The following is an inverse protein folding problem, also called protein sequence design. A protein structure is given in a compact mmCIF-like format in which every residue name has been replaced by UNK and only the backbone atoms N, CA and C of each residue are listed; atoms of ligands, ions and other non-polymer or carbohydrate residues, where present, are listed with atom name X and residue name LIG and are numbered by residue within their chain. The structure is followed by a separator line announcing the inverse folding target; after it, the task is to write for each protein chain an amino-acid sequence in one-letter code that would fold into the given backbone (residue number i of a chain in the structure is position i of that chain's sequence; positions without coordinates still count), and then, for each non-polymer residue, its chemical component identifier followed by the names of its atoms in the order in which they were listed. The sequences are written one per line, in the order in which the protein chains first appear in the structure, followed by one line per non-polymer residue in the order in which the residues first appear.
data_IF_054933138151
#
_entry.id   IF_054933138151
#
_cell.length_a   1.000
_cell.length_b   1.000
_cell.length_c   1.000
_cell.angle_alpha   90.00
_cell.angle_beta   90.00
_cell.angle_gamma   90.00
#
_symmetry.space_group_name_H-M   'P 1'
#
loop_
_entity.id
_entity.type
_entity.pdbx_description
1 polymer ?
#
# COMPACT_ATOMS: atom_id res chain seq x y z
N UNK A 1 -99.46 -15.71 47.52
CA UNK A 1 -98.54 -15.45 47.79
C UNK A 1 -97.96 -15.14 46.12
N UNK A 2 -97.57 -13.25 46.22
CA UNK A 2 -97.03 -12.88 45.13
C UNK A 2 -95.94 -12.59 44.93
N UNK A 3 -95.07 -12.93 43.89
CA UNK A 3 -93.51 -12.80 44.20
C UNK A 3 -93.24 -11.96 42.88
N UNK A 4 -93.09 -10.42 43.23
CA UNK A 4 -92.94 -9.56 42.46
C UNK A 4 -91.75 -9.90 41.33
N UNK A 5 -92.11 -9.72 40.09
CA UNK A 5 -90.99 -9.60 39.05
C UNK A 5 -90.34 -8.36 38.64
N UNK A 6 -89.20 -7.72 39.01
CA UNK A 6 -88.93 -6.01 39.44
C UNK A 6 -87.72 -5.89 39.14
N UNK A 7 -86.94 -7.03 38.76
CA UNK A 7 -85.10 -6.89 38.21
C UNK A 7 -84.91 -6.82 37.10
N UNK A 8 -85.50 -7.08 36.01
CA UNK A 8 -85.29 -7.32 34.51
C UNK A 8 -85.16 -5.90 33.50
N UNK A 9 -86.14 -5.19 34.36
CA UNK A 9 -86.72 -3.40 33.73
C UNK A 9 -85.37 -2.99 33.84
N UNK A 10 -84.32 -2.96 34.75
CA UNK A 10 -83.36 -2.45 34.80
C UNK A 10 -81.90 -2.21 33.99
N UNK A 11 -81.58 -3.64 33.27
CA UNK A 11 -81.01 -3.75 32.17
C UNK A 11 -81.45 -3.37 30.53
N UNK A 12 -82.53 -3.42 30.71
CA UNK A 12 -82.78 -3.06 29.78
C UNK A 12 -82.81 -0.84 29.24
N UNK A 13 -82.31 -0.90 30.40
CA UNK A 13 -82.22 0.99 30.12
C UNK A 13 -80.52 0.86 29.70
N UNK A 14 -79.93 0.24 30.13
CA UNK A 14 -78.26 0.24 30.02
C UNK A 14 -77.80 -0.04 28.65
N UNK A 15 -78.62 -0.45 27.74
CA UNK A 15 -78.46 -0.70 26.12
C UNK A 15 -78.87 0.69 25.54
N UNK A 16 -79.54 1.62 26.20
CA UNK A 16 -80.14 2.88 25.22
C UNK A 16 -79.11 4.38 26.06
N UNK A 17 -78.21 3.95 27.10
CA UNK A 17 -77.56 5.21 27.44
C UNK A 17 -76.06 5.24 26.64
N UNK A 18 -76.61 6.31 25.46
CA UNK A 18 -75.71 6.44 24.21
C UNK A 18 -74.11 6.93 25.05
N UNK A 19 -74.49 7.83 26.07
CA UNK A 19 -73.20 8.17 26.87
C UNK A 19 -72.53 7.30 27.39
N UNK A 20 -72.74 6.18 27.77
CA UNK A 20 -72.14 4.89 28.06
C UNK A 20 -71.43 4.40 27.33
N UNK A 21 -71.79 4.34 26.07
CA UNK A 21 -71.40 4.05 24.47
C UNK A 21 -70.03 4.29 24.11
N UNK A 22 -70.32 5.46 24.52
CA UNK A 22 -69.14 6.84 23.95
C UNK A 22 -67.61 6.59 25.07
N UNK A 23 -67.99 5.93 26.34
CA UNK A 23 -66.98 6.18 27.51
C UNK A 23 -66.47 4.86 26.91
N UNK A 24 -67.07 3.72 26.72
CA UNK A 24 -66.48 2.40 26.42
C UNK A 24 -65.45 2.03 24.88
N UNK A 25 -66.38 3.06 23.72
CA UNK A 25 -65.47 3.33 22.67
C UNK A 25 -64.52 4.08 22.74
N UNK A 26 -64.41 5.38 23.80
CA UNK A 26 -63.38 6.29 23.87
C UNK A 26 -62.13 5.45 24.50
N UNK A 27 -62.22 4.97 25.66
CA UNK A 27 -61.31 3.73 26.24
C UNK A 27 -60.74 2.64 25.24
N UNK A 28 -61.52 1.90 24.65
CA UNK A 28 -60.81 0.78 23.26
C UNK A 28 -59.97 1.78 22.23
N UNK A 29 -60.43 3.20 22.06
CA UNK A 29 -59.53 4.27 21.05
C UNK A 29 -58.07 4.69 21.75
N UNK A 30 -58.25 5.20 23.68
CA UNK A 30 -57.39 5.26 23.62
C UNK A 30 -56.08 4.24 24.03
N UNK A 31 -56.57 2.90 24.21
CA UNK A 31 -55.49 1.90 24.28
C UNK A 31 -55.15 1.41 23.36
N UNK A 32 -55.44 1.85 22.24
CA UNK A 32 -54.82 1.18 20.82
C UNK A 32 -54.02 2.79 20.51
N UNK A 33 -54.66 3.78 20.85
CA UNK A 33 -53.75 5.28 20.42
C UNK A 33 -52.14 5.09 21.49
N UNK A 34 -52.28 4.45 22.43
CA UNK A 34 -51.28 4.26 23.71
C UNK A 34 -50.34 3.00 23.16
N UNK A 35 -51.43 2.10 22.18
CA UNK A 35 -50.46 0.79 21.87
C UNK A 35 -49.43 1.39 20.58
N UNK A 36 -50.15 1.94 19.88
CA UNK A 36 -49.62 2.61 18.47
C UNK A 36 -48.09 3.26 18.87
N UNK A 37 -48.13 4.48 19.67
CA UNK A 37 -47.61 5.18 20.84
C UNK A 37 -46.21 4.49 20.82
N UNK A 38 -46.23 3.77 21.87
CA UNK A 38 -45.80 2.82 22.15
C UNK A 38 -44.85 2.13 21.48
N UNK A 39 -45.11 1.93 20.36
CA UNK A 39 -44.62 0.66 19.06
C UNK A 39 -43.89 1.98 18.41
N UNK A 40 -44.69 2.55 17.66
CA UNK A 40 -43.44 3.95 17.57
C UNK A 40 -42.43 4.48 18.12
N UNK A 41 -42.44 4.36 19.01
CA UNK A 41 -41.38 5.05 20.21
C UNK A 41 -40.28 3.81 20.41
N UNK A 42 -40.87 2.99 20.81
CA UNK A 42 -40.05 1.58 21.04
C UNK A 42 -39.51 0.90 20.00
N UNK A 43 -39.92 0.47 18.77
CA UNK A 43 -39.56 0.67 17.20
C UNK A 43 -38.58 1.90 17.13
N UNK A 44 -38.82 2.86 17.14
CA UNK A 44 -37.81 4.27 16.97
C UNK A 44 -36.05 3.86 17.48
N UNK A 45 -36.66 3.16 18.65
CA UNK A 45 -35.35 2.82 19.45
C UNK A 45 -34.74 1.78 18.69
N UNK A 46 -35.04 0.57 18.84
CA UNK A 46 -34.77 -0.62 18.21
C UNK A 46 -33.76 0.21 16.50
N UNK A 47 -34.55 0.63 16.03
CA UNK A 47 -34.10 1.17 14.89
C UNK A 47 -32.90 2.36 14.92
N UNK A 48 -32.70 3.00 15.78
CA UNK A 48 -31.47 3.95 16.38
C UNK A 48 -30.34 3.08 16.86
N UNK A 49 -30.84 1.83 17.25
CA UNK A 49 -29.69 0.94 18.04
C UNK A 49 -29.02 0.11 16.85
N UNK A 50 -29.81 -0.29 16.31
CA UNK A 50 -29.58 -1.37 15.19
C UNK A 50 -28.54 -0.61 13.73
N UNK A 51 -29.13 0.78 13.86
CA UNK A 51 -28.20 1.65 12.65
C UNK A 51 -27.02 2.08 13.65
N UNK A 52 -26.80 2.33 15.06
CA UNK A 52 -25.77 2.79 15.70
C UNK A 52 -24.91 0.95 15.75
N UNK A 53 -25.41 0.55 15.73
CA UNK A 53 -24.16 -1.31 15.65
C UNK A 53 -24.01 -1.01 14.58
N UNK A 54 -24.65 -1.28 13.44
CA UNK A 54 -23.89 -0.93 12.35
C UNK A 54 -23.07 0.13 11.99
N UNK A 55 -22.82 1.30 11.88
CA UNK A 55 -22.30 1.96 12.37
C UNK A 55 -21.01 1.90 12.68
N UNK A 56 -21.04 0.83 13.96
CA UNK A 56 -20.23 0.43 14.81
C UNK A 56 -19.10 -1.20 13.89
N UNK A 57 -19.71 -1.55 13.47
CA UNK A 57 -19.68 -2.75 12.55
C UNK A 57 -18.66 -2.74 11.44
N UNK A 58 -19.29 -1.49 10.95
CA UNK A 58 -18.71 -0.36 9.27
C UNK A 58 -17.38 -0.28 9.82
N UNK A 59 -17.40 0.48 11.18
CA UNK A 59 -15.76 1.61 11.58
C UNK A 59 -15.08 0.34 11.59
N UNK A 60 -15.55 -0.97 13.16
CA UNK A 60 -14.57 -1.73 13.29
C UNK A 60 -13.87 -2.77 11.82
N UNK A 61 -14.64 -3.07 11.40
CA UNK A 61 -14.29 -3.78 10.06
C UNK A 61 -13.38 -2.76 9.61
N UNK A 62 -13.75 -1.58 8.48
CA UNK A 62 -12.64 -0.66 7.95
C UNK A 62 -11.38 -0.75 8.83
N UNK A 63 -11.37 -0.75 10.77
CA UNK A 63 -10.08 -0.30 11.00
C UNK A 63 -9.18 -2.00 11.40
N UNK A 64 -9.96 -3.08 11.52
CA UNK A 64 -9.68 -4.73 11.03
C UNK A 64 -8.97 -4.53 9.87
N UNK A 65 -9.75 -4.20 9.05
CA UNK A 65 -9.08 -4.27 7.89
C UNK A 65 -7.93 -3.43 7.46
N UNK A 66 -7.40 -2.44 7.69
CA UNK A 66 -6.01 -1.65 7.38
C UNK A 66 -5.16 -2.47 7.81
N UNK A 67 -5.28 -3.62 8.94
CA UNK A 67 -4.64 -4.28 9.86
C UNK A 67 -3.94 -5.78 8.81
N UNK A 68 -4.75 -6.31 8.12
CA UNK A 68 -4.75 -7.41 7.21
C UNK A 68 -3.86 -6.96 5.68
N UNK A 69 -2.47 -7.20 5.83
CA UNK A 69 -1.18 -7.48 5.41
C UNK A 69 -0.89 -8.33 4.63
N UNK A 70 -1.30 -9.81 4.99
CA UNK A 70 -0.72 -11.23 4.82
C UNK A 70 0.48 -11.24 5.65
N UNK A 71 1.30 -10.26 6.21
CA UNK A 71 2.22 -10.74 7.01
C UNK A 71 1.87 -11.00 8.73
N UNK A 72 2.87 -12.40 9.31
CA UNK A 72 2.81 -12.73 10.42
C UNK A 72 1.84 -11.78 11.43
N UNK A 73 1.12 -12.86 12.26
CA UNK A 73 0.02 -12.42 13.36
C UNK A 73 -1.11 -10.88 12.41
N UNK A 74 -1.01 -10.85 11.05
CA UNK A 74 -1.91 -9.52 10.92
C UNK A 74 -3.50 -9.89 10.88
N UNK A 75 -3.74 -11.14 11.23
CA UNK A 75 -5.44 -11.30 11.66
C UNK A 75 -5.53 -10.94 13.37
N UNK A 76 -4.36 -11.01 14.23
CA UNK A 76 -4.24 -10.83 15.52
C UNK A 76 -4.59 -9.30 15.52
N UNK A 77 -3.61 -8.53 15.00
CA UNK A 77 -3.76 -7.15 14.83
C UNK A 77 -4.70 -6.24 14.38
N UNK A 78 -5.58 -7.04 13.31
CA UNK A 78 -7.07 -6.50 12.68
C UNK A 78 -8.04 -6.89 13.74
N UNK A 79 -7.94 -8.04 14.92
CA UNK A 79 -9.03 -8.52 15.77
C UNK A 79 -8.96 -7.32 16.83
N UNK A 80 -7.43 -6.77 17.42
CA UNK A 80 -6.78 -5.81 18.14
C UNK A 80 -7.26 -4.24 17.67
N UNK A 81 -7.39 -4.04 16.23
CA UNK A 81 -7.63 -2.94 15.47
C UNK A 81 -9.32 -2.84 15.65
N UNK A 82 -10.07 -3.53 15.43
CA UNK A 82 -11.35 -3.67 15.09
C UNK A 82 -11.77 -3.50 16.44
N UNK A 83 -11.71 -4.43 17.79
CA UNK A 83 -11.69 -4.28 19.18
C UNK A 83 -11.43 -2.92 19.56
N UNK A 84 -10.22 -2.10 19.43
CA UNK A 84 -9.98 -1.16 20.02
C UNK A 84 -11.08 0.17 19.13
N UNK A 85 -11.70 -0.08 18.16
CA UNK A 85 -12.58 1.15 17.54
C UNK A 85 -13.97 0.96 18.09
N UNK A 86 -14.17 -0.26 18.59
CA UNK A 86 -15.35 -0.50 19.23
C UNK A 86 -15.39 -0.60 20.32
N UNK A 87 -14.65 -0.44 21.16
CA UNK A 87 -14.22 0.11 23.03
C UNK A 87 -14.07 1.55 22.69
N UNK A 88 -14.05 2.35 21.75
CA UNK A 88 -13.54 3.95 21.79
C UNK A 88 -14.75 4.25 21.05
N UNK A 89 -15.47 3.47 20.48
CA UNK A 89 -17.27 4.27 19.84
C UNK A 89 -17.95 3.54 20.35
N UNK A 90 -18.49 3.25 21.60
CA UNK A 90 -19.50 2.32 22.11
C UNK A 90 -21.28 2.96 21.29
N UNK A 91 -21.88 2.03 21.26
CA UNK A 91 -22.95 2.51 20.64
C UNK A 91 -24.26 3.16 21.34
N UNK A 92 -24.99 3.85 20.51
CA UNK A 92 -25.90 4.88 21.57
C UNK A 92 -26.98 4.52 21.55
N UNK A 93 -27.86 4.40 22.99
CA UNK A 93 -29.07 4.02 23.18
C UNK A 93 -29.17 2.53 24.20
N UNK A 94 -27.68 1.98 24.33
CA UNK A 94 -27.69 1.12 25.20
C UNK A 94 -27.85 0.83 26.46
N UNK A 95 -28.03 0.14 27.52
CA UNK A 95 -27.76 0.09 28.65
C UNK A 95 -26.72 0.11 29.39
N UNK A 96 -26.37 0.74 30.64
CA UNK A 96 -25.23 1.50 30.81
C UNK A 96 -24.34 0.57 31.40
N UNK A 97 -23.55 -0.16 31.22
CA UNK A 97 -22.69 -1.08 31.95
C UNK A 97 -22.15 -2.39 30.93
N UNK A 98 -22.79 -2.14 29.81
CA UNK A 98 -22.18 -3.22 28.89
C UNK A 98 -20.57 -2.73 28.33
N UNK A 99 -19.80 -4.51 28.15
CA UNK A 99 -18.44 -3.70 26.93
C UNK A 99 -19.24 -4.26 26.25
N UNK A 100 -18.52 -2.72 24.93
CA UNK A 100 -18.77 -3.76 23.46
C UNK A 100 -18.08 -5.00 23.20
N UNK A 101 -18.52 -5.69 23.15
CA UNK A 101 -18.34 -7.24 22.36
C UNK A 101 -18.68 -7.05 21.16
N UNK A 102 -17.54 -7.73 20.27
CA UNK A 102 -17.44 -7.88 18.86
C UNK A 102 -16.67 -9.45 18.46
N UNK A 103 -16.94 -9.65 18.00
CA UNK A 103 -16.49 -10.97 16.81
C UNK A 103 -16.10 -10.83 15.73
N UNK A 104 -14.92 -11.72 15.12
CA UNK A 104 -14.25 -11.06 14.20
C UNK A 104 -14.27 -12.50 13.40
N UNK A 105 -14.00 -12.92 11.99
CA UNK A 105 -14.01 -13.38 11.56
C UNK A 105 -13.27 -12.92 9.98
N UNK A 106 -12.37 -13.86 9.15
CA UNK A 106 -11.67 -13.89 8.59
C UNK A 106 -11.79 -14.93 7.24
N UNK A 107 -11.80 -14.07 5.80
CA UNK A 107 -11.89 -14.94 4.42
C UNK A 107 -10.83 -14.46 3.50
N UNK A 108 -10.69 -15.55 3.18
CA UNK A 108 -10.18 -15.89 1.85
C UNK A 108 -10.50 -15.29 0.70
N UNK A 109 -11.63 -15.38 0.40
CA UNK A 109 -12.43 -15.14 -0.98
C UNK A 109 -14.18 -15.05 -0.57
N UNK A 110 -14.68 -14.08 -0.98
CA UNK A 110 -16.18 -13.63 -0.96
C UNK A 110 -16.70 -14.47 -2.44
N UNK A 111 -17.43 -14.99 -2.29
CA UNK A 111 -18.50 -15.34 -3.10
C UNK A 111 -20.31 -15.73 -2.47
N UNK A 112 -20.87 -14.83 -3.17
CA UNK A 112 -22.31 -14.75 -2.96
C UNK A 112 -22.89 -16.15 -3.63
N UNK A 113 -22.84 -16.90 -4.03
CA UNK A 113 -23.23 -17.77 -4.83
C UNK A 113 -23.19 -18.98 -4.39
N UNK A 114 -21.55 -19.71 -3.55
CA UNK A 114 -20.85 -20.75 -3.43
C UNK A 114 -20.58 -20.97 -1.51
N UNK A 115 -20.81 -19.47 -1.60
CA UNK A 115 -20.32 -19.12 -0.36
C UNK A 115 -19.01 -18.65 0.12
N UNK A 116 -18.73 -17.93 0.76
CA UNK A 116 -17.48 -17.24 1.66
C UNK A 116 -16.05 -18.08 1.80
N UNK A 117 -15.55 -17.93 1.65
CA UNK A 117 -14.11 -19.04 1.96
C UNK A 117 -13.40 -18.81 3.31
N UNK A 118 -13.35 -18.87 4.28
CA UNK A 118 -12.26 -18.68 5.68
C UNK A 118 -11.06 -18.60 5.28
N UNK A 119 -10.14 -17.71 5.70
CA UNK A 119 -8.95 -18.14 5.57
C UNK A 119 -8.07 -18.59 6.56
N UNK A 120 -7.18 -19.55 6.36
CA UNK A 120 -6.82 -20.35 7.34
C UNK A 120 -5.41 -19.94 8.30
N UNK A 121 -4.82 -18.77 7.30
CA UNK A 121 -3.70 -18.50 7.79
C UNK A 121 -3.98 -16.89 7.47
N UNK A 122 -2.33 -15.79 8.02
CA UNK A 122 -2.34 -14.79 8.27
C UNK A 122 -2.26 -14.11 6.91
N UNK A 123 -1.53 -15.26 5.82
CA UNK A 123 -1.28 -15.11 4.47
C UNK A 123 -3.05 -14.76 3.78
N UNK A 124 -3.58 -15.79 3.76
CA UNK A 124 -5.18 -15.66 3.25
C UNK A 124 -6.45 -14.95 3.30
N UNK A 125 -5.70 -14.30 4.78
CA UNK A 125 -6.85 -13.51 5.14
C UNK A 125 -6.98 -12.02 4.66
N UNK A 126 -7.72 -11.88 3.20
CA UNK A 126 -8.33 -10.62 2.42
C UNK A 126 -9.57 -9.91 3.01
N UNK A 127 -10.13 -10.37 3.81
CA UNK A 127 -11.41 -10.22 4.00
C UNK A 127 -11.32 -10.05 5.96
N UNK A 128 -11.93 -8.86 6.16
CA UNK A 128 -12.31 -8.90 7.59
C UNK A 128 -14.27 -9.02 7.91
N UNK A 129 -14.71 -10.17 8.59
CA UNK A 129 -16.26 -9.67 8.83
C UNK A 129 -16.09 -9.49 10.60
N UNK A 130 -16.98 -8.59 10.62
CA UNK A 130 -16.96 -7.73 12.31
C UNK A 130 -18.68 -8.21 11.91
N UNK A 131 -19.14 -9.06 13.50
CA UNK A 131 -20.11 -9.08 14.20
C UNK A 131 -20.25 -8.32 15.41
N UNK A 132 -21.56 -7.47 14.85
CA UNK A 132 -21.51 -7.11 16.96
C UNK A 132 -22.43 -8.75 17.96
N UNK A 133 -21.37 -8.40 18.66
CA UNK A 133 -22.34 -10.12 19.29
C UNK A 133 -23.39 -9.32 20.60
N UNK A 134 -24.19 -10.43 20.16
CA UNK A 134 -25.52 -9.91 21.00
C UNK A 134 -25.57 -10.77 21.93
N UNK A 135 -24.46 -12.10 22.40
CA UNK A 135 -24.14 -13.46 23.26
C UNK A 135 -23.36 -12.45 24.83
N UNK A 136 -22.53 -11.64 24.23
CA UNK A 136 -21.44 -11.66 25.08
C UNK A 136 -21.83 -10.27 25.95
N UNK A 137 -22.93 -10.31 26.12
CA UNK A 137 -22.80 -9.15 27.40
C UNK A 137 -23.65 -7.56 27.19
N UNK A 138 -24.89 -7.39 26.55
CA UNK A 138 -25.45 -6.73 26.86
C UNK A 138 -25.65 -5.36 25.89
N UNK A 139 -25.08 -4.62 25.17
CA UNK A 139 -24.85 -3.84 24.13
C UNK A 139 -26.29 -3.99 23.38
N UNK A 140 -26.27 -5.02 22.61
CA UNK A 140 -27.39 -5.87 21.88
C UNK A 140 -28.74 -6.16 22.40
N UNK A 141 -29.26 -4.85 23.79
CA UNK A 141 -30.45 -5.39 23.80
C UNK A 141 -31.22 -4.15 23.87
N UNK A 142 -32.46 -3.62 23.35
CA UNK A 142 -33.31 -2.48 24.18
C UNK A 142 -34.26 -3.52 24.81
N UNK A 143 -34.36 -2.77 26.29
CA UNK A 143 -35.58 -3.04 26.83
C UNK A 143 -37.16 -1.86 26.39
N UNK A 144 -38.30 -2.72 25.84
CA UNK A 144 -38.99 -2.01 25.77
C UNK A 144 -39.61 -1.10 26.88
N UNK A 145 -39.86 0.54 26.77
CA UNK A 145 -40.33 1.13 27.43
C UNK A 145 -41.67 1.25 28.12
N UNK A 146 -42.18 0.86 26.65
CA UNK A 146 -43.74 1.00 26.84
C UNK A 146 -44.65 -0.28 26.43
N UNK A 147 -43.97 -0.40 25.68
CA UNK A 147 -44.72 -2.26 25.61
C UNK A 147 -44.57 -3.24 26.05
N UNK A 148 -43.38 -2.41 27.14
CA UNK A 148 -43.70 -3.77 28.44
C UNK A 148 -44.70 -4.00 29.41
N UNK A 149 -46.07 -2.82 29.01
CA UNK A 149 -47.14 -3.15 30.01
C UNK A 149 -48.09 -4.08 28.89
N UNK A 150 -47.47 -4.23 28.11
CA UNK A 150 -47.95 -5.41 26.86
C UNK A 150 -47.31 -6.78 26.75
N UNK A 151 -46.52 -6.98 28.00
CA UNK A 151 -45.92 -8.30 28.23
C UNK A 151 -44.66 -8.33 26.56
N UNK A 152 -44.10 -7.46 26.38
CA UNK A 152 -43.00 -7.37 24.95
C UNK A 152 -41.48 -7.47 26.21
N UNK A 153 -41.01 -8.24 25.49
CA UNK A 153 -39.13 -8.85 26.33
C UNK A 153 -38.49 -8.38 25.46
N UNK A 154 -37.21 -7.84 25.79
CA UNK A 154 -35.94 -7.04 25.41
C UNK A 154 -35.54 -8.09 24.04
N UNK A 155 -35.94 -7.13 23.05
CA UNK A 155 -35.28 -7.28 21.89
C UNK A 155 -33.82 -7.26 21.46
N UNK A 156 -33.14 -8.11 20.86
CA UNK A 156 -31.94 -8.23 20.35
C UNK A 156 -31.74 -7.79 18.91
N UNK A 157 -30.48 -6.67 18.71
CA UNK A 157 -29.92 -6.36 17.79
C UNK A 157 -28.55 -6.87 17.49
N UNK A 158 -28.34 -6.73 16.11
CA UNK A 158 -26.71 -7.39 15.93
C UNK A 158 -26.77 -6.71 14.44
N UNK A 159 -25.52 -6.72 13.92
CA UNK A 159 -25.36 -6.20 12.51
C UNK A 159 -24.07 -6.19 12.67
N UNK A 160 -23.76 -6.86 11.06
CA UNK A 160 -22.38 -7.38 10.31
C UNK A 160 -22.03 -6.27 9.31
N UNK A 161 -20.22 -6.53 9.57
CA UNK A 161 -19.95 -5.92 8.44
C UNK A 161 -18.56 -5.88 8.09
N UNK A 162 -18.79 -6.26 6.37
CA UNK A 162 -17.04 -6.96 6.13
C UNK A 162 -16.28 -5.83 5.03
N UNK A 163 -15.65 -5.82 5.71
CA UNK A 163 -13.95 -4.98 4.44
C UNK A 163 -13.15 -5.72 4.21
N UNK A 164 -12.27 -5.14 3.49
CA UNK A 164 -11.06 -5.23 3.18
C UNK A 164 -9.86 -4.54 2.90
N UNK A 165 -8.72 -4.37 2.98
CA UNK A 165 -8.26 -3.49 2.58
C UNK A 165 -6.93 -3.55 0.84
N UNK A 166 -6.60 -3.02 0.38
CA UNK A 166 -6.02 -3.32 -0.87
C UNK A 166 -4.91 -2.18 -0.51
N UNK A 167 -3.33 -2.75 -0.69
CA UNK A 167 -2.59 -1.83 -0.75
C UNK A 167 -2.25 -1.62 -2.25
N UNK A 168 -2.18 -0.24 -2.29
CA UNK A 168 -1.77 0.85 -3.53
C UNK A 168 -0.43 1.49 -3.67
N UNK A 169 0.38 1.26 -4.70
CA UNK A 169 1.66 2.16 -4.49
C UNK A 169 1.75 2.84 -5.84
N UNK A 170 1.96 3.98 -6.11
CA UNK A 170 2.22 4.73 -6.95
C UNK A 170 3.05 5.40 -7.63
N UNK A 171 3.76 5.85 -8.77
CA UNK A 171 4.95 6.20 -8.43
C UNK A 171 6.58 5.38 -8.52
N UNK A 172 5.83 3.70 -8.62
CA UNK A 172 6.95 3.19 -8.43
C UNK A 172 7.45 2.68 -9.45
N UNK A 173 8.93 1.92 -9.54
CA UNK A 173 9.38 1.37 -10.88
C UNK A 173 8.89 -0.11 -10.60
N UNK A 174 8.84 -1.06 -11.91
CA UNK A 174 8.37 -1.93 -11.98
C UNK A 174 9.49 -3.09 -11.95
N UNK A 175 10.20 -3.04 -10.35
CA UNK A 175 11.22 -4.05 -10.13
C UNK A 175 11.22 -4.49 -8.81
N UNK A 176 11.42 -5.60 -8.43
CA UNK A 176 11.71 -6.14 -7.08
C UNK A 176 12.88 -6.63 -6.61
N UNK A 177 13.25 -6.68 -5.31
CA UNK A 177 14.61 -7.42 -4.43
C UNK A 177 14.01 -8.06 -3.83
N UNK A 178 14.01 -9.83 -3.35
CA UNK A 178 14.01 -10.47 -2.74
C UNK A 178 15.33 -9.88 -1.37
N UNK A 179 13.99 -9.78 -0.31
CA UNK A 179 14.93 -9.37 0.77
C UNK A 179 16.42 -9.99 1.21
N UNK A 180 17.35 -9.53 1.08
CA UNK A 180 18.81 -10.32 1.46
C UNK A 180 18.66 -10.70 2.51
N UNK A 181 18.18 -10.02 3.55
CA UNK A 181 18.25 -10.38 4.85
C UNK A 181 17.33 -10.81 5.72
N UNK A 182 16.37 -11.40 4.60
CA UNK A 182 15.24 -12.38 4.93
C UNK A 182 15.65 -13.89 5.57
N UNK A 183 14.70 -13.91 6.59
CA UNK A 183 15.46 -15.31 7.78
C UNK A 183 14.91 -16.45 6.50
N UNK A 184 15.99 -17.61 6.38
CA UNK A 184 16.00 -18.88 5.62
C UNK A 184 14.11 -19.72 6.72
N UNK A 185 14.48 -19.30 7.89
CA UNK A 185 13.07 -19.87 8.46
C UNK A 185 12.52 -18.94 9.94
N UNK A 186 11.10 -19.01 9.91
CA UNK A 186 10.68 -18.08 10.79
C UNK A 186 10.85 -16.57 10.53
N UNK A 187 10.59 -16.29 8.45
CA UNK A 187 10.32 -14.71 7.72
C UNK A 187 8.98 -14.90 8.15
N UNK A 188 8.67 -13.60 8.76
CA UNK A 188 7.55 -12.64 8.69
C UNK A 188 6.75 -12.13 7.75
N UNK A 189 7.16 -12.37 6.54
CA UNK A 189 6.96 -11.63 5.43
C UNK A 189 6.40 -9.85 5.41
N UNK A 190 7.04 -9.28 6.36
CA UNK A 190 6.94 -7.55 6.74
C UNK A 190 8.52 -6.60 6.22
N UNK A 191 9.04 -7.35 6.16
CA UNK A 191 11.08 -7.05 5.21
C UNK A 191 11.22 -6.37 6.63
N UNK A 192 10.79 -5.97 7.83
CA UNK A 192 11.40 -5.66 8.63
C UNK A 192 13.09 -6.18 8.75
N UNK A 193 13.31 -7.09 8.98
CA UNK A 193 14.60 -7.24 8.44
C UNK A 193 15.67 -6.73 7.05
N UNK A 194 15.02 -6.12 6.24
CA UNK A 194 15.66 -5.37 5.09
C UNK A 194 16.09 -3.63 5.74
N UNK A 195 17.63 -3.61 6.32
CA UNK A 195 17.77 -2.53 6.69
C UNK A 195 19.47 -2.42 6.60
N UNK A 196 19.73 -2.39 5.45
CA UNK A 196 21.16 -2.10 4.59
C UNK A 196 21.38 -0.28 5.14
N UNK A 197 22.55 -0.09 4.82
CA UNK A 197 23.49 0.70 5.41
C UNK A 197 23.00 1.50 4.77
N UNK A 198 22.71 3.31 4.42
CA UNK A 198 22.72 4.03 3.31
C UNK A 198 23.57 4.43 3.30
N UNK A 199 23.68 4.55 1.28
CA UNK A 199 25.02 4.61 0.83
C UNK A 199 25.56 3.44 0.22
N UNK A 200 25.25 1.88 0.94
CA UNK A 200 25.52 0.96 0.44
C UNK A 200 25.52 0.89 -1.32
N UNK A 201 26.11 0.52 -2.16
CA UNK A 201 26.08 0.18 -3.51
C UNK A 201 25.05 -1.17 -3.70
N UNK A 202 24.23 -1.27 -4.46
CA UNK A 202 23.82 -2.89 -4.56
C UNK A 202 24.16 -3.01 -6.13
N UNK A 203 24.55 -3.85 -6.44
CA UNK A 203 24.28 -4.43 -7.78
C UNK A 203 23.28 -5.19 -8.74
N UNK A 204 22.16 -5.00 -9.50
CA UNK A 204 21.26 -6.25 -9.51
C UNK A 204 21.45 -6.27 -10.78
N UNK A 205 21.36 -7.76 -11.41
CA UNK A 205 21.30 -8.66 -12.03
C UNK A 205 19.33 -9.26 -12.34
N UNK A 206 19.11 -9.16 -13.70
CA UNK A 206 17.76 -9.64 -13.53
C UNK A 206 17.82 -11.09 -13.70
N UNK A 207 17.16 -11.63 -12.50
CA UNK A 207 16.92 -13.01 -12.74
C UNK A 207 15.99 -13.95 -14.24
N UNK A 208 16.57 -14.96 -14.68
CA UNK A 208 15.71 -15.59 -15.66
C UNK A 208 15.11 -16.55 -14.88
N UNK A 209 13.62 -16.93 -15.39
CA UNK A 209 12.88 -17.68 -14.88
C UNK A 209 13.28 -19.26 -14.63
N UNK A 210 13.88 -19.12 -13.81
CA UNK A 210 14.21 -20.41 -12.63
C UNK A 210 14.51 -20.55 -11.33
N UNK A 211 12.92 -21.52 -10.93
CA UNK A 211 12.62 -22.07 -9.74
C UNK A 211 12.22 -20.93 -8.39
N UNK A 212 12.15 -20.72 -7.43
CA UNK A 212 12.07 -20.24 -6.14
C UNK A 212 12.79 -19.33 -6.14
N UNK A 213 12.13 -18.00 -5.77
CA UNK A 213 13.43 -17.17 -5.47
C UNK A 213 13.80 -17.06 -3.51
N UNK A 214 14.67 -16.92 -3.68
CA UNK A 214 15.46 -16.78 -2.38
C UNK A 214 16.07 -15.71 -2.11
N UNK A 215 16.57 -15.22 -1.05
CA UNK A 215 16.91 -13.71 -0.13
C UNK A 215 18.08 -12.94 -1.85
N UNK A 216 18.38 -12.25 -2.19
CA UNK A 216 18.66 -11.40 -2.99
C UNK A 216 18.67 -11.70 -4.39
N UNK A 217 17.85 -12.42 -4.71
CA UNK A 217 16.88 -12.45 -5.72
C UNK A 217 17.02 -11.72 -6.53
N UNK A 218 16.93 -10.52 -7.21
CA UNK A 218 16.51 -9.39 -8.27
C UNK A 218 15.42 -9.52 -9.23
N UNK A 219 14.45 -8.88 -9.74
CA UNK A 219 13.29 -9.26 -10.55
C UNK A 219 12.79 -8.03 -10.92
N UNK A 220 12.22 -7.74 -12.14
CA UNK A 220 10.95 -6.77 -12.60
C UNK A 220 9.88 -7.64 -12.24
N UNK A 221 8.64 -6.84 -12.12
CA UNK A 221 7.65 -6.72 -12.13
C UNK A 221 6.72 -6.95 -13.40
N UNK A 222 5.55 -7.51 -13.18
CA UNK A 222 4.89 -7.26 -14.43
C UNK A 222 4.24 -5.75 -13.81
N UNK A 223 3.72 -5.00 -14.85
CA UNK A 223 3.20 -3.60 -14.92
C UNK A 223 1.87 -3.58 -14.74
N UNK A 224 1.34 -2.64 -13.99
CA UNK A 224 -0.37 -1.95 -13.79
C UNK A 224 -0.92 -2.55 -15.26
N UNK A 225 -0.21 -2.06 -16.61
CA UNK A 225 -1.08 -1.94 -17.46
C UNK A 225 -1.35 -3.39 -18.86
N UNK A 226 -0.07 -4.27 -18.35
CA UNK A 226 -0.53 -5.81 -19.04
C UNK A 226 0.76 -6.57 -18.72
N UNK A 227 1.13 -7.27 -19.20
CA UNK A 227 1.94 -8.72 -19.27
C UNK A 227 3.16 -8.43 -18.99
N UNK A 228 3.96 -7.26 -18.23
CA UNK A 228 5.03 -7.28 -18.60
C UNK A 228 5.97 -7.15 -19.49
N UNK A 229 5.58 -7.09 -20.61
CA UNK A 229 6.61 -7.02 -21.87
C UNK A 229 7.56 -6.52 -22.24
N UNK A 230 8.14 -6.51 -22.66
CA UNK A 230 9.50 -5.77 -23.42
C UNK A 230 9.52 -4.02 -23.26
N UNK A 231 8.30 -3.87 -24.03
CA UNK A 231 7.80 -2.79 -24.41
C UNK A 231 7.41 -1.66 -23.64
N UNK A 232 6.40 -2.18 -22.71
CA UNK A 232 5.97 -1.89 -21.14
C UNK A 232 7.01 -1.43 -20.15
N UNK A 233 7.83 -2.90 -19.88
CA UNK A 233 9.11 -2.43 -19.09
C UNK A 233 10.10 -1.11 -19.55
N UNK A 234 10.31 -1.28 -21.16
CA UNK A 234 10.95 -0.15 -21.04
C UNK A 234 10.58 1.50 -20.87
N UNK A 235 9.51 1.39 -21.07
CA UNK A 235 8.43 2.65 -20.73
C UNK A 235 8.41 2.75 -19.21
N UNK A 236 7.95 2.29 -18.30
CA UNK A 236 7.89 2.02 -16.99
C UNK A 236 9.85 2.21 -16.11
N UNK A 237 10.35 1.98 -16.58
CA UNK A 237 11.57 1.91 -16.26
C UNK A 237 12.87 3.40 -17.25
N UNK A 238 12.06 3.98 -17.73
CA UNK A 238 12.28 5.01 -18.59
C UNK A 238 11.80 6.68 -17.97
N UNK A 239 10.33 6.46 -17.72
CA UNK A 239 9.62 7.37 -16.20
C UNK A 239 10.50 7.59 -15.00
N UNK A 240 10.50 8.95 -14.88
CA UNK A 240 10.87 9.25 -13.49
C UNK A 240 10.02 8.84 -12.54
N UNK A 241 8.85 9.22 -12.70
CA UNK A 241 7.36 8.95 -12.07
C UNK A 241 6.28 8.23 -12.88
N UNK A 242 6.61 7.09 -12.81
CA UNK A 242 5.22 6.33 -13.54
C UNK A 242 3.94 6.69 -12.98
N UNK A 243 3.25 6.93 -14.01
CA UNK A 243 1.76 7.53 -13.81
C UNK A 243 0.73 6.62 -13.00
N UNK A 244 1.29 5.46 -13.21
CA UNK A 244 0.32 4.33 -12.53
C UNK A 244 0.75 3.95 -10.98
N UNK A 245 -0.78 3.28 -10.78
CA UNK A 245 0.31 2.43 -9.29
C UNK A 245 -0.48 0.94 -9.53
N UNK A 246 0.47 0.29 -8.67
CA UNK A 246 0.42 -1.14 -8.32
C UNK A 246 -1.08 -1.36 -7.27
N UNK A 247 -1.82 -1.77 -7.48
CA UNK A 247 -3.03 -2.02 -6.85
C UNK A 247 -3.18 -3.73 -6.51
N UNK A 248 -3.41 -3.81 -5.12
CA UNK A 248 -3.48 -5.45 -4.68
C UNK A 248 -2.30 -6.05 -4.40
N UNK A 249 -1.88 -6.56 -5.53
CA UNK A 249 -0.51 -7.68 -5.70
C UNK A 249 -0.28 -7.32 -7.22
N UNK A 250 1.17 -8.08 -7.31
CA UNK A 250 1.51 -7.68 -8.26
C UNK A 250 2.56 -9.26 -8.77
N UNK A 251 2.85 -9.61 -10.25
CA UNK A 251 3.56 -10.90 -10.18
C UNK A 251 5.06 -10.78 -10.61
N UNK A 252 6.19 -10.94 -10.69
CA UNK A 252 7.29 -11.47 -11.39
C UNK A 252 7.26 -11.45 -12.94
N UNK A 253 7.81 -10.32 -13.56
CA UNK A 253 7.73 -10.28 -14.92
C UNK A 253 8.94 -11.40 -15.48
N UNK A 254 7.45 -12.00 -16.51
CA UNK A 254 8.33 -13.62 -17.06
C UNK A 254 9.72 -13.08 -18.17
N UNK A 255 10.25 -13.86 -18.68
CA UNK A 255 11.33 -14.19 -19.67
C UNK A 255 12.18 -13.31 -18.99
N UNK A 256 13.56 -12.90 -19.69
CA UNK A 256 14.74 -12.48 -19.49
C UNK A 256 14.44 -10.81 -20.04
N UNK A 257 14.41 -10.04 -19.34
CA UNK A 257 14.12 -8.92 -19.68
C UNK A 257 15.66 -7.78 -19.69
N UNK A 258 16.71 -8.51 -20.08
CA UNK A 258 17.96 -7.70 -20.20
C UNK A 258 18.29 -6.35 -20.75
N UNK A 259 17.41 -6.88 -21.92
CA UNK A 259 17.45 -5.76 -23.52
C UNK A 259 16.23 -4.29 -22.91
N UNK A 260 15.41 -4.53 -22.28
CA UNK A 260 14.00 -4.10 -21.74
C UNK A 260 15.04 -3.19 -20.52
N UNK A 261 16.05 -3.52 -19.79
CA UNK A 261 16.46 -2.82 -18.59
C UNK A 261 17.46 -2.10 -18.81
N UNK A 262 18.03 -2.42 -19.92
CA UNK A 262 18.92 -1.40 -20.53
C UNK A 262 18.82 -0.21 -21.45
N UNK A 263 17.90 -0.51 -22.35
CA UNK A 263 17.63 0.62 -22.53
C UNK A 263 16.31 1.31 -21.66
N UNK A 264 15.53 0.84 -20.95
CA UNK A 264 14.75 1.84 -19.62
C UNK A 264 15.14 2.64 -18.91
N UNK A 265 16.91 2.27 -18.30
CA UNK A 265 17.63 2.72 -17.45
C UNK A 265 18.48 3.55 -18.22
N UNK A 266 19.13 3.50 -19.51
CA UNK A 266 20.12 3.84 -19.97
C UNK A 266 19.53 5.07 -21.07
N UNK A 267 18.27 5.03 -21.12
CA UNK A 267 17.32 6.60 -21.69
C UNK A 267 17.83 8.01 -20.24
N UNK A 268 17.67 7.14 -18.92
CA UNK A 268 17.77 8.20 -17.69
C UNK A 268 18.92 8.75 -17.81
N UNK A 269 20.42 8.14 -18.79
CA UNK A 269 21.66 9.17 -18.93
C UNK A 269 21.74 9.44 -20.28
N UNK A 270 21.17 9.98 -20.77
CA UNK A 270 20.79 10.45 -22.62
C UNK A 270 21.35 9.77 -23.12
N UNK A 271 21.23 8.03 -23.13
CA UNK A 271 21.70 7.13 -23.94
C UNK A 271 19.90 7.06 -25.09
N UNK A 272 20.22 7.54 -26.11
CA UNK A 272 19.40 6.65 -27.07
C UNK A 272 19.19 5.59 -27.64
N UNK A 273 18.17 4.67 -27.33
CA UNK A 273 18.05 3.14 -27.65
C UNK A 273 17.72 3.24 -29.44
N UNK A 274 18.51 2.28 -30.07
CA UNK A 274 18.14 2.11 -31.66
C UNK A 274 16.97 1.20 -31.77
N UNK A 275 15.85 1.94 -32.25
CA UNK A 275 14.76 1.50 -32.93
C UNK A 275 13.92 2.38 -32.07
N UNK A 276 12.43 1.59 -31.93
CA UNK A 276 11.55 2.57 -31.30
C UNK A 276 11.22 3.11 -30.09
N UNK A 277 11.51 4.35 -30.21
CA UNK A 277 11.22 4.80 -29.25
C UNK A 277 9.65 5.58 -28.48
N UNK A 278 8.88 5.27 -29.34
CA UNK A 278 7.63 5.47 -29.11
C UNK A 278 7.30 4.88 -27.47
N UNK A 279 6.62 6.20 -26.69
CA UNK A 279 6.34 6.11 -25.21
C UNK A 279 7.45 5.88 -23.95
N UNK A 280 8.23 5.80 -24.69
CA UNK A 280 9.74 6.48 -23.85
C UNK A 280 9.66 7.81 -23.22
N UNK A 281 10.30 7.64 -21.98
CA UNK A 281 10.39 9.43 -21.37
C UNK A 281 11.97 9.15 -21.62
N UNK A 282 12.22 10.39 -22.61
CA UNK A 282 14.01 10.69 -23.01
C UNK A 282 14.49 11.52 -22.60
N UNK A 283 13.64 12.32 -21.27
CA UNK A 283 14.10 13.03 -20.71
C UNK A 283 15.35 12.40 -19.84
N UNK A 284 16.85 13.43 -20.13
CA UNK A 284 18.33 12.99 -19.17
C UNK A 284 17.77 13.40 -17.91
N UNK A 285 18.66 12.27 -16.92
CA UNK A 285 19.15 13.43 -15.44
C UNK A 285 19.65 14.05 -16.18
N UNK A 286 20.18 15.65 -14.78
CA UNK A 286 21.29 16.07 -14.98
C UNK A 286 22.67 15.01 -14.88
N UNK A 287 23.47 14.92 -16.07
CA UNK A 287 24.32 14.08 -16.20
C UNK A 287 26.01 15.05 -16.68
N UNK A 288 26.84 14.12 -15.87
CA UNK A 288 28.07 14.76 -16.42
C UNK A 288 29.14 13.73 -17.54
N UNK A 289 29.18 14.28 -18.92
CA UNK A 289 29.37 13.62 -19.73
C UNK A 289 31.14 14.08 -19.96
N UNK A 290 32.14 13.10 -19.89
CA UNK A 290 33.21 13.11 -19.60
C UNK A 290 33.67 13.42 -21.22
N UNK A 291 34.57 15.07 -21.35
CA UNK A 291 35.23 15.50 -22.36
C UNK A 291 34.60 15.56 -24.01
N UNK A 292 32.98 14.75 -24.03
CA UNK A 292 32.74 14.89 -25.65
C UNK A 292 31.31 15.57 -25.74
N UNK A 293 32.28 17.09 -26.34
CA UNK A 293 31.25 17.66 -26.83
C UNK A 293 30.57 17.50 -28.15
N UNK A 294 30.89 16.28 -28.65
CA UNK A 294 30.37 15.90 -30.30
C UNK A 294 30.11 14.20 -30.02
N UNK A 295 29.35 13.86 -29.80
CA UNK A 295 28.93 12.45 -30.22
C UNK A 295 28.61 12.29 -31.44
N UNK A 296 29.22 11.62 -32.18
CA UNK A 296 29.17 11.32 -33.24
C UNK A 296 27.64 10.48 -33.57
N UNK A 297 27.72 9.77 -32.52
CA UNK A 297 26.30 8.57 -32.56
C UNK A 297 25.61 8.24 -31.16
N UNK A 298 24.20 8.85 -31.11
CA UNK A 298 23.77 9.20 -29.96
C UNK A 298 23.06 7.19 -29.66
N UNK A 299 23.14 6.89 -30.12
CA UNK A 299 22.84 5.09 -30.55
C UNK A 299 23.82 4.34 -29.91
N UNK A 300 24.85 4.65 -29.03
CA UNK A 300 25.79 3.81 -28.23
C UNK A 300 25.33 3.15 -27.04
N UNK A 301 24.66 1.98 -27.08
CA UNK A 301 24.08 1.25 -26.02
C UNK A 301 25.47 0.72 -25.07
N UNK A 302 26.20 0.53 -25.45
CA UNK A 302 27.21 -0.38 -25.01
C UNK A 302 28.63 0.57 -24.08
N UNK A 303 28.57 1.88 -24.52
CA UNK A 303 29.79 2.30 -24.22
C UNK A 303 29.03 3.09 -22.82
N UNK A 304 29.32 2.66 -21.61
CA UNK A 304 29.14 3.10 -20.30
C UNK A 304 29.90 4.30 -19.74
N UNK A 305 31.54 4.15 -20.56
CA UNK A 305 32.08 4.62 -20.18
C UNK A 305 32.44 6.32 -20.06
N UNK A 306 31.75 6.68 -21.49
CA UNK A 306 31.95 8.42 -22.56
C UNK A 306 30.99 8.76 -21.59
N UNK A 307 29.81 8.23 -20.77
CA UNK A 307 29.23 9.36 -20.49
C UNK A 307 28.32 9.97 -19.24
N UNK A 308 29.26 9.34 -18.51
CA UNK A 308 29.18 10.08 -16.82
C UNK A 308 30.82 9.75 -16.39
N UNK A 309 31.16 10.90 -15.09
CA UNK A 309 31.79 10.59 -14.25
C UNK A 309 31.72 9.47 -13.66
N UNK A 310 32.63 8.66 -13.35
CA UNK A 310 32.42 7.30 -12.60
C UNK A 310 32.50 8.25 -11.20
N UNK A 311 31.15 7.41 -10.73
CA UNK A 311 31.07 7.79 -9.20
C UNK A 311 32.18 6.73 -7.90
N UNK A 312 32.88 6.80 -7.41
CA UNK A 312 33.47 5.97 -6.42
C UNK A 312 32.59 4.86 -6.34
N UNK A 313 33.25 3.77 -6.50
CA UNK A 313 32.45 2.27 -5.93
C UNK A 313 32.56 1.72 -5.06
N UNK A 314 31.65 0.66 -4.33
CA UNK A 314 32.31 -0.19 -3.04
C UNK A 314 33.11 -0.72 -3.00
N UNK A 315 34.26 -0.85 -2.21
CA UNK A 315 35.31 -1.48 -2.00
C UNK A 315 35.23 -3.28 -1.98
N UNK A 316 34.26 -3.50 -1.09
CA UNK A 316 33.96 -5.08 -0.89
C UNK A 316 32.57 -5.16 -1.05
N UNK A 317 32.08 -6.05 -1.42
CA UNK A 317 30.64 -7.20 -1.93
C UNK A 317 30.04 -7.99 -1.37
N UNK A 318 28.76 -8.06 -0.87
CA UNK A 318 28.70 -9.48 0.01
C UNK A 318 27.03 -9.89 -1.17
N UNK A 319 27.18 -11.21 -1.74
CA UNK A 319 28.33 -11.96 -1.81
C UNK A 319 28.95 -11.28 -2.89
N UNK A 320 30.51 -11.98 -3.38
CA UNK A 320 31.58 -11.58 -3.41
C UNK A 320 31.19 -11.75 -5.15
N UNK A 321 30.61 -12.84 -5.58
CA UNK A 321 30.39 -12.62 -7.04
C UNK A 321 29.23 -12.96 -7.28
N UNK A 322 28.67 -12.17 -8.15
CA UNK A 322 26.79 -12.41 -8.54
C UNK A 322 26.68 -13.35 -9.45
N UNK A 323 25.71 -14.33 -8.99
CA UNK A 323 24.68 -15.15 -9.71
C UNK A 323 23.90 -14.53 -10.46
N UNK A 324 23.42 -15.28 -11.90
CA UNK A 324 22.62 -14.58 -12.80
C UNK A 324 21.15 -14.42 -11.65
N UNK A 325 20.39 -13.53 -12.20
CA UNK A 325 19.38 -13.22 -10.97
C UNK A 325 19.54 -12.46 -9.69
N UNK A 326 20.71 -12.16 -8.94
CA UNK A 326 21.15 -11.98 -8.17
C UNK A 326 21.30 -10.66 -7.27
N UNK A 327 21.45 -10.30 -6.73
CA UNK A 327 22.34 -9.03 -6.38
C UNK A 327 23.39 -8.78 -5.25
N UNK A 328 24.26 -8.08 -5.70
CA UNK A 328 25.29 -8.10 -4.39
C UNK A 328 25.02 -6.54 -3.68
N UNK A 329 25.49 -6.62 -2.75
CA UNK A 329 25.28 -5.45 -1.33
C UNK A 329 26.83 -5.12 -1.58
N UNK A 330 27.00 -3.62 -1.12
CA UNK A 330 28.46 -3.36 -0.69
C UNK A 330 28.03 -2.48 0.53
N UNK A 331 29.32 -2.11 1.14
CA UNK A 331 28.86 -1.60 2.10
C UNK A 331 29.14 0.17 2.75
N UNK A 332 28.88 0.46 1.25
CA UNK A 332 29.15 1.68 0.64
C UNK A 332 30.17 2.80 0.79
N UNK A 333 30.31 4.07 -0.06
CA UNK A 333 32.31 3.89 -0.34
C UNK A 333 32.57 4.57 0.79
N UNK A 334 33.78 4.75 0.68
CA UNK A 334 34.60 5.06 1.60
C UNK A 334 34.71 6.60 1.52
N UNK A 335 35.12 7.16 2.74
CA UNK A 335 35.04 8.89 2.78
C UNK A 335 36.06 9.70 1.59
N UNK A 336 37.40 8.63 1.67
CA UNK A 336 38.21 8.67 1.08
C UNK A 336 38.32 8.76 -0.41
N UNK A 337 37.65 7.87 -0.59
CA UNK A 337 36.92 8.18 -2.77
C UNK A 337 36.23 9.15 -2.80
N UNK A 338 35.48 9.28 -1.79
CA UNK A 338 34.37 10.34 -2.44
C UNK A 338 35.54 11.45 -2.04
N UNK A 339 36.04 12.20 -0.89
CA UNK A 339 37.71 13.23 -0.81
C UNK A 339 38.02 12.95 -2.21
N UNK A 340 38.63 11.43 -2.93
CA UNK A 340 39.44 11.43 -3.94
C UNK A 340 38.84 12.02 -5.35
N UNK A 341 37.63 11.34 -5.24
CA UNK A 341 36.59 12.05 -6.48
C UNK A 341 36.67 13.78 -7.00
N UNK A 342 36.60 13.92 -4.90
CA UNK A 342 35.85 15.65 -5.43
C UNK A 342 37.26 16.30 -5.48
N UNK A 343 38.35 16.21 -4.71
CA UNK A 343 39.59 16.38 -5.11
C UNK A 343 39.90 16.69 -6.67
N UNK A 344 39.92 15.46 -7.58
CA UNK A 344 40.29 15.55 -8.91
C UNK A 344 39.27 16.44 -9.81
N UNK A 345 37.95 16.76 -8.91
CA UNK A 345 37.17 17.60 -9.86
C UNK A 345 36.46 18.63 -9.39
N UNK A 346 36.59 18.70 -8.61
CA UNK A 346 36.47 20.57 -7.61
C UNK A 346 37.39 21.00 -7.23
N UNK A 347 37.41 22.28 -6.77
CA UNK A 347 38.52 22.79 -6.02
C UNK A 347 38.06 22.75 -4.50
N UNK A 348 39.04 22.94 -3.68
CA UNK A 348 38.74 22.98 -2.21
C UNK A 348 38.30 21.66 -1.87
N UNK A 349 37.92 21.40 -0.26
CA UNK A 349 37.90 20.01 0.20
C UNK A 349 35.90 19.59 -0.03
N UNK A 350 35.62 18.34 0.10
CA UNK A 350 34.45 17.75 -0.02
C UNK A 350 33.66 18.09 1.15
N UNK A 351 33.11 18.55 0.72
CA UNK A 351 31.63 19.56 1.97
C UNK A 351 31.49 18.35 3.33
N UNK A 352 31.46 19.14 4.59
CA UNK A 352 31.45 18.07 5.39
C UNK A 352 30.12 17.62 5.42
N UNK A 353 29.42 16.55 5.63
CA UNK A 353 28.09 16.05 6.01
C UNK A 353 28.18 15.05 4.45
N UNK A 354 28.80 15.32 3.73
CA UNK A 354 28.85 14.27 2.31
C UNK A 354 29.30 12.98 2.94
N UNK A 355 28.55 11.81 2.68
CA UNK A 355 28.65 10.74 3.11
C UNK A 355 28.51 9.62 2.54
N UNK A 356 27.74 9.63 1.01
CA UNK A 356 27.20 8.96 -0.22
C UNK A 356 27.30 9.46 -1.35
N UNK A 357 27.24 9.30 -2.23
CA UNK A 357 27.23 9.09 -4.06
C UNK A 357 25.91 9.96 -4.17
N UNK A 358 24.74 9.99 -3.80
CA UNK A 358 23.78 10.11 -4.20
C UNK A 358 23.78 11.80 -3.24
N UNK A 359 24.19 12.16 -2.18
CA UNK A 359 24.58 13.38 -1.91
C UNK A 359 26.00 14.12 -2.58
N UNK A 360 26.56 13.81 -2.98
CA UNK A 360 27.79 14.45 -3.55
C UNK A 360 27.02 14.88 -4.98
N UNK A 361 26.54 13.59 -5.65
CA UNK A 361 25.67 13.97 -7.14
C UNK A 361 24.68 15.36 -6.52
N UNK A 362 23.75 15.33 -5.71
CA UNK A 362 23.31 16.54 -5.27
C UNK A 362 23.53 17.83 -5.42
N UNK A 363 24.64 17.42 -5.21
CA UNK A 363 25.85 19.27 -4.65
C UNK A 363 26.11 19.56 -5.96
N UNK A 364 26.53 18.39 -6.76
CA UNK A 364 27.38 18.66 -7.93
C UNK A 364 25.98 19.32 -9.69
N UNK A 365 24.38 18.61 -8.95
CA UNK A 365 23.53 19.05 -9.89
C UNK A 365 23.09 20.94 -8.61
N UNK A 366 23.19 20.85 -7.93
CA UNK A 366 22.45 22.27 -7.74
C UNK A 366 23.93 23.24 -7.83
N UNK A 367 25.15 22.81 -8.08
CA UNK A 367 25.90 23.89 -8.52
C UNK A 367 26.61 25.15 -7.45
N UNK A 368 26.30 24.43 -6.63
CA UNK A 368 26.42 25.99 -5.33
C UNK A 368 27.62 25.95 -4.80
N UNK A 369 28.48 27.06 -4.32
CA UNK A 369 29.80 27.19 -4.27
C UNK A 369 30.84 26.38 -5.19
N UNK A 370 31.79 25.80 -4.51
CA UNK A 370 33.00 24.89 -5.51
C UNK A 370 32.36 23.65 -6.02
N UNK A 371 31.15 23.14 -5.75
CA UNK A 371 30.62 22.23 -6.28
C UNK A 371 30.16 22.64 -8.02
N UNK A 372 29.55 24.44 -8.25
CA UNK A 372 29.55 24.24 -9.39
C UNK A 372 30.85 24.68 -10.23
N UNK A 373 32.32 24.70 -9.54
CA UNK A 373 33.56 25.03 -9.74
C UNK A 373 34.13 23.68 -10.69
N UNK A 374 34.60 23.37 -12.04
CA UNK A 374 35.03 22.05 -12.26
C UNK A 374 36.76 22.96 -12.64
N UNK A 375 37.61 21.86 -12.43
CA UNK A 375 39.01 21.96 -12.85
C UNK A 375 38.89 21.63 -14.39
N UNK A 376 39.56 21.95 -15.01
CA UNK A 376 40.02 22.19 -16.51
C UNK A 376 39.68 20.60 -17.00
N UNK A 377 40.29 19.67 -16.57
CA UNK A 377 40.18 18.52 -16.78
C UNK A 377 38.86 17.07 -16.48
N UNK A 378 38.21 18.05 -15.36
CA UNK A 378 36.75 17.76 -15.42
C UNK A 378 35.66 18.47 -16.52
N UNK A 379 34.73 17.29 -16.80
CA UNK A 379 33.86 18.25 -17.68
C UNK A 379 32.66 18.50 -17.32
N UNK A 380 32.36 19.82 -17.67
CA UNK A 380 31.05 20.51 -16.85
C UNK A 380 29.63 19.49 -17.04
N UNK A 381 28.87 19.35 -16.15
CA UNK A 381 27.03 19.14 -16.22
C UNK A 381 27.03 19.80 -17.74
N UNK A 382 26.51 19.01 -18.75
CA UNK A 382 26.51 19.53 -20.19
C UNK A 382 24.73 19.22 -20.07
N UNK A 383 24.01 19.61 -20.94
CA UNK A 383 22.45 19.58 -21.23
C UNK A 383 22.68 18.26 -21.85
N UNK A 384 21.38 17.65 -22.25
CA UNK A 384 21.40 16.59 -23.26
C UNK A 384 21.99 16.97 -24.69
N UNK A 385 22.73 15.61 -24.90
CA UNK A 385 23.49 15.84 -26.21
C UNK A 385 22.47 15.33 -27.48
N UNK A 386 21.63 14.22 -26.66
CA UNK A 386 21.35 12.86 -27.76
C UNK A 386 19.75 13.13 -27.84
N UNK A 387 18.76 13.78 -26.10
CA UNK A 387 17.76 13.87 -26.47
C UNK A 387 16.85 14.66 -27.59
N UNK A 388 15.67 14.62 -28.05
CA UNK A 388 15.37 15.73 -28.84
C UNK A 388 15.58 17.28 -28.43
N UNK A 389 16.09 18.15 -29.48
CA UNK A 389 15.56 19.48 -29.31
C UNK A 389 14.57 19.71 -29.13
N UNK A 390 13.62 19.25 -29.10
CA UNK A 390 12.28 19.48 -28.23
C UNK A 390 11.84 19.74 -27.04
N UNK A 391 13.01 18.86 -26.63
CA UNK A 391 13.15 18.96 -24.62
C UNK A 391 14.47 19.21 -24.19
N UNK A 392 14.95 20.42 -25.09
CA UNK A 392 15.40 21.37 -25.27
C UNK A 392 15.52 22.14 -23.27
N UNK A 393 15.87 21.16 -22.71
CA UNK A 393 16.63 21.91 -21.26
C UNK A 393 16.10 22.99 -20.88
N UNK A 394 15.31 22.26 -20.13
CA UNK A 394 14.57 23.23 -19.31
C UNK A 394 15.48 22.82 -17.84
N UNK A 395 16.02 24.30 -17.15
CA UNK A 395 17.06 24.09 -16.17
C UNK A 395 16.18 23.30 -14.79
N UNK A 396 15.27 22.59 -15.11
CA UNK A 396 14.64 21.79 -14.54
C UNK A 396 15.24 19.95 -15.20
N UNK A 397 16.35 19.75 -14.82
CA UNK A 397 16.90 18.49 -14.50
C UNK A 397 16.49 17.79 -13.13
N UNK A 398 15.58 17.55 -13.01
CA UNK A 398 15.42 16.75 -11.97
C UNK A 398 16.59 15.76 -11.54
N UNK A 399 17.02 15.76 -10.40
CA UNK A 399 18.29 15.62 -9.94
C UNK A 399 17.51 13.98 -9.58
N UNK A 400 16.18 13.89 -8.81
CA UNK A 400 15.49 12.60 -8.91
C UNK A 400 14.92 11.51 -10.28
N UNK A 401 15.81 11.85 -10.90
CA UNK A 401 15.47 11.11 -12.27
C UNK A 401 16.37 10.23 -12.41
N UNK A 402 17.51 9.96 -11.49
CA UNK A 402 18.28 8.89 -11.41
C UNK A 402 17.89 8.23 -9.86
N UNK A 403 16.62 8.62 -9.62
CA UNK A 403 15.81 7.55 -8.43
C UNK A 403 15.29 6.70 -8.78
N UNK A 404 15.10 5.41 -8.88
CA UNK A 404 14.32 4.59 -8.59
C UNK A 404 13.73 3.83 -7.32
N UNK A 405 12.31 3.40 -7.75
CA UNK A 405 12.18 2.43 -6.48
C UNK A 405 11.78 0.77 -6.89
N UNK A 406 12.41 0.73 -5.74
CA UNK A 406 12.38 -1.16 -5.95
C UNK A 406 11.67 -1.81 -4.90
N UNK A 407 10.42 -3.11 -4.99
CA UNK A 407 9.63 -3.29 -3.92
C UNK A 407 10.55 -4.50 -3.39
N UNK A 408 10.63 -4.50 -2.13
CA UNK A 408 11.21 -5.26 -1.35
C UNK A 408 10.50 -6.17 -0.79
N UNK A 409 10.81 -7.36 -0.93
CA UNK A 409 9.89 -8.50 -0.50
C UNK A 409 10.34 -9.77 -0.07
N UNK A 410 10.05 -10.45 1.05
CA UNK A 410 10.19 -11.47 1.71
C UNK A 410 9.70 -12.41 0.73
N UNK A 411 10.62 -12.89 -0.12
CA UNK A 411 10.50 -14.32 -1.10
C UNK A 411 10.07 -15.36 -0.37
N UNK A 412 10.54 -16.01 0.45
CA UNK A 412 10.40 -16.98 1.02
C UNK A 412 9.01 -17.09 1.45
N UNK A 413 8.64 -16.65 2.50
CA UNK A 413 7.56 -16.32 2.86
C UNK A 413 6.33 -16.25 1.95
N UNK A 414 6.52 -15.54 1.01
CA UNK A 414 5.51 -15.36 -0.02
C UNK A 414 5.25 -16.39 -1.11
N UNK A 415 6.38 -17.23 -1.36
CA UNK A 415 6.53 -18.31 -1.59
C UNK A 415 6.87 -17.87 -3.27
N UNK A 416 7.43 -16.74 -3.19
CA UNK A 416 7.69 -16.21 -4.72
C UNK A 416 8.35 -16.99 -5.82
N UNK A 417 7.73 -17.51 -7.11
CA UNK A 417 8.59 -18.39 -8.32
C UNK A 417 8.38 -17.33 -9.29
N UNK A 418 9.32 -17.43 -10.01
CA UNK A 418 9.13 -16.88 -11.95
C UNK A 418 8.13 -17.41 -12.51
N UNK A 419 7.49 -18.34 -12.25
CA UNK A 419 6.03 -19.26 -13.29
C UNK A 419 4.81 -19.01 -12.63
N UNK A 420 4.79 -18.68 -11.32
CA UNK A 420 4.05 -18.29 -11.02
C UNK A 420 2.91 -16.70 -10.89
N UNK A 421 2.00 -16.91 -11.30
CA UNK A 421 1.06 -15.82 -11.05
C UNK A 421 0.59 -15.71 -9.64
N UNK A 422 1.68 -15.08 -9.42
CA UNK A 422 0.90 -14.48 -7.16
C UNK A 422 1.07 -13.54 -7.55
N UNK A 423 -0.56 -12.65 -7.07
CA UNK A 423 -0.93 -11.34 -6.25
C UNK A 423 0.41 -11.34 -5.25
N UNK A 424 1.69 -10.82 -5.38
CA UNK A 424 2.90 -10.62 -4.11
C UNK A 424 2.15 -9.41 -3.19
N UNK A 425 1.83 -9.39 -2.13
CA UNK A 425 1.37 -8.21 -1.58
C UNK A 425 2.89 -7.42 -1.12
N UNK A 426 2.98 -5.93 -2.25
CA UNK A 426 3.96 -5.54 -1.72
C UNK A 426 4.02 -4.29 -0.23
N UNK A 427 4.59 -4.66 0.44
CA UNK A 427 4.58 -4.23 1.68
C UNK A 427 5.60 -2.93 2.24
N UNK A 428 6.37 -2.95 0.90
CA UNK A 428 7.81 -1.80 1.08
C UNK A 428 8.59 -1.38 0.33
N UNK A 429 8.62 -0.09 -0.55
CA UNK A 429 9.97 0.21 -1.27
C UNK A 429 10.80 0.64 -0.67
N UNK A 430 11.68 0.57 -1.63
CA UNK A 430 13.22 1.08 -0.64
C UNK A 430 14.33 2.05 -2.07
N UNK A 431 14.41 3.41 -1.94
CA UNK A 431 14.57 3.94 -2.70
C UNK A 431 16.37 3.92 -2.90
N UNK A 432 16.94 3.71 -4.81
CA UNK A 432 17.65 3.38 -4.86
C UNK A 432 18.25 4.60 -5.89
N UNK A 433 19.34 5.26 -5.51
CA UNK A 433 20.23 5.88 -7.10
C UNK A 433 20.67 5.34 -8.05
N UNK A 434 20.70 5.55 -9.29
CA UNK A 434 21.53 4.89 -10.30
C UNK A 434 22.49 5.90 -10.49
N UNK A 435 23.66 4.48 -9.90
CA UNK A 435 25.14 5.23 -9.71
C UNK A 435 25.58 5.46 -11.54
N UNK A 436 25.25 4.53 -12.46
CA UNK A 436 25.80 4.96 -13.89
C UNK A 436 24.84 3.79 -14.49
N UNK A 437 25.00 3.85 -15.99
CA UNK A 437 24.40 3.32 -16.90
C UNK A 437 24.89 1.57 -16.74
N UNK A 438 23.14 0.95 -17.49
CA UNK A 438 23.30 -0.38 -17.17
C UNK A 438 24.14 -0.93 -18.25
N UNK A 439 24.79 -1.64 -17.96
CA UNK A 439 25.20 -2.98 -18.95
C UNK A 439 25.23 -3.96 -19.13
N UNK A 440 23.59 -3.99 -18.66
CA UNK A 440 23.21 -5.69 -18.42
C UNK A 440 22.82 -5.69 -17.16
N UNK A 441 23.09 -5.17 -15.92
CA UNK A 441 23.63 -4.95 -14.34
C UNK A 441 22.83 -3.42 -14.03
N UNK A 442 22.37 -3.46 -12.91
CA UNK A 442 21.99 -2.08 -12.38
C UNK A 442 22.41 -1.47 -11.48
N UNK A 443 23.52 -0.60 -11.36
CA UNK A 443 24.40 -0.28 -10.12
C UNK A 443 24.16 0.57 -9.76
N UNK A 444 23.45 0.65 -8.38
CA UNK A 444 22.19 1.29 -7.50
C UNK A 444 23.16 1.70 -6.17
N UNK A 445 22.93 3.15 -5.30
CA UNK A 445 23.33 3.40 -4.10
C UNK A 445 21.60 3.10 -3.36
N UNK A 446 21.74 2.27 -2.30
CA UNK A 446 20.73 2.59 -1.20
C UNK A 446 20.40 3.85 -0.90
N UNK A 447 19.50 4.76 -0.88
CA UNK A 447 19.12 5.81 -0.10
C UNK A 447 18.34 5.53 1.25
N UNK A 448 16.98 5.31 0.96
CA UNK A 448 16.57 4.99 1.92
C UNK A 448 15.40 4.42 1.97
N UNK A 449 14.17 4.53 3.15
CA UNK A 449 13.09 3.80 2.77
C UNK A 449 12.12 5.20 2.36
N UNK A 450 11.42 4.83 1.19
CA UNK A 450 10.45 5.99 0.70
C UNK A 450 10.86 7.61 0.62
N UNK A 451 11.76 7.59 0.26
CA UNK A 451 12.19 8.84 0.39
C UNK A 451 12.35 10.24 -1.31
N UNK A 452 11.81 9.55 -2.20
CA UNK A 452 11.62 10.48 -3.45
C UNK A 452 10.40 11.66 -2.57
N UNK A 453 11.43 12.62 -2.94
CA UNK A 453 10.13 14.19 -3.38
C UNK A 453 9.54 14.16 -2.05
N UNK A 454 9.75 14.06 -0.42
CA UNK A 454 9.23 14.87 0.19
C UNK A 454 7.22 14.03 0.34
N UNK A 455 6.82 13.65 -0.97
CA UNK A 455 5.84 12.77 -1.19
C UNK A 455 5.92 11.31 -0.60
N UNK A 456 5.67 11.76 0.62
CA UNK A 456 6.00 10.82 1.77
C UNK A 456 4.83 9.43 1.23
N UNK A 457 5.63 8.41 1.31
CA UNK A 457 5.07 6.94 0.98
C UNK A 457 3.69 6.97 0.57
N UNK A 458 3.90 6.83 -0.72
CA UNK A 458 2.82 6.41 -1.87
C UNK A 458 1.93 5.49 -1.22
N UNK A 459 2.85 4.40 -1.03
CA UNK A 459 1.95 3.10 -0.44
C UNK A 459 0.76 3.42 0.51
N UNK A 460 -0.19 3.44 0.17
CA UNK A 460 -1.55 3.80 0.27
C UNK A 460 -1.99 2.43 0.20
N UNK A 461 -2.89 2.02 1.80
CA UNK A 461 -3.83 1.12 2.16
C UNK A 461 -5.23 1.76 1.46
N UNK A 462 -6.18 1.64 0.85
CA UNK A 462 -7.20 1.72 0.56
C UNK A 462 -8.33 0.90 1.60
N UNK A 463 -9.21 0.49 2.02
CA UNK A 463 -9.87 0.40 3.15
C UNK A 463 -11.43 0.58 2.51
N UNK A 464 -12.04 -0.57 2.10
CA UNK A 464 -13.49 -0.80 1.49
C UNK A 464 -14.15 -1.50 2.21
N UNK A 465 -15.65 -1.01 2.56
CA UNK A 465 -16.23 -2.10 2.87
C UNK A 465 -17.06 -2.93 1.67
N UNK A 466 -17.19 -4.04 1.73
CA UNK A 466 -17.39 -5.12 0.68
C UNK A 466 -19.14 -5.84 1.09
N UNK A 467 -19.38 -5.59 2.38
CA UNK A 467 -21.01 -6.05 2.35
C UNK A 467 -21.02 -5.25 3.94
#
# INVERSE_FOLDING_TARGET
MNLKFGRLSRLSRLGKDELGTILVQFTIYLVAVFGFIGLALDGGRYLLLHNSLQDLADAAALAGAAELDGTAASRARATSAAQAMANNNPPRWYDVGGSTSITTSFYSAIDPVNGDTGATSDKDAKYIKVTTDVTAGGISKVVPTFLVAAGAVSQSASATAMAKATGSQCFATSMMLCNPSEPLTGSTGDTSSFNPSVGAEFIFSVAGNTGGFTPGVFNLLDTPQGSGSDNEIKKFLSQQSPQFCFTGGTSPAQGQKTNATIVGINVRFDQQPNGNTSGLDLTPAPIKISGQANRPNCNQQNDVSAQSLPLPQDRSFTPPTMSQGGSQQGSGPALADLQAYWSNHHPGSLPVGVTTRWQLYQLEVAGTGNAGIWKTDAVEPHGPVCAPTSTEVLPEFDANRRLIKVAVVDCLYWGVHGNAVNEIPITHYADFFLIRPSDGNIYTEYVGKNQINGLNSLLRRIVQLVR
#
